data_IF_839194592104
#
_entry.id   IF_839194592104
#
_cell.length_a   1.000
_cell.length_b   1.000
_cell.length_c   1.000
_cell.angle_alpha   90.00
_cell.angle_beta   90.00
_cell.angle_gamma   90.00
#
_symmetry.space_group_name_H-M   'P 1'
#
loop_
_entity.id
_entity.type
_entity.pdbx_description
1 polymer ?
#
# COMPACT_ATOMS: atom_id res chain seq x y z
N UNK A 1 -8.79 -6.80 -19.67
CA UNK A 1 -9.66 -6.33 -18.70
C UNK A 1 -8.80 -5.03 -18.60
N UNK A 2 -9.74 -3.72 -17.84
CA UNK A 2 -9.32 -2.44 -17.53
C UNK A 2 -8.27 -3.19 -16.28
N UNK A 3 -7.45 -2.58 -16.52
CA UNK A 3 -6.14 -2.40 -15.31
C UNK A 3 -6.70 -1.31 -13.91
N UNK A 4 -7.18 -1.57 -12.89
CA UNK A 4 -7.93 -0.78 -12.22
C UNK A 4 -6.68 0.39 -11.39
N UNK A 5 -6.96 0.96 -10.72
CA UNK A 5 -5.98 2.18 -10.18
C UNK A 5 -4.66 1.74 -9.28
N UNK A 6 -4.83 1.17 -8.48
CA UNK A 6 -4.08 0.09 -7.64
C UNK A 6 -3.42 -1.02 -8.70
N UNK A 7 -3.38 -1.63 -9.55
CA UNK A 7 -2.61 -2.30 -10.26
C UNK A 7 -1.71 -1.04 -11.18
N UNK A 8 -2.35 -0.18 -11.83
CA UNK A 8 -1.98 0.76 -12.24
C UNK A 8 -0.82 1.64 -11.51
N UNK A 9 -1.01 1.43 -10.21
CA UNK A 9 0.12 2.34 -9.54
C UNK A 9 0.79 1.10 -9.26
N UNK A 10 1.02 0.38 -8.71
CA UNK A 10 1.92 -0.78 -8.60
C UNK A 10 3.08 -0.75 -9.74
N UNK A 11 2.63 -1.11 -10.81
CA UNK A 11 3.23 -0.85 -12.19
C UNK A 11 4.24 0.33 -11.93
N UNK A 12 3.66 1.29 -12.13
CA UNK A 12 3.71 2.74 -12.13
C UNK A 12 5.51 2.68 -10.91
N UNK A 13 5.13 1.85 -9.65
CA UNK A 13 5.78 1.68 -8.34
C UNK A 13 7.01 0.80 -9.07
N UNK A 14 6.95 -0.13 -9.84
CA UNK A 14 7.97 -1.00 -10.03
C UNK A 14 8.64 -0.19 -11.22
N UNK A 15 8.17 0.28 -12.21
CA UNK A 15 8.78 0.89 -13.32
C UNK A 15 9.51 2.28 -12.59
N UNK A 16 9.29 2.57 -11.55
CA UNK A 16 10.29 3.45 -10.80
C UNK A 16 11.17 2.65 -10.34
N UNK A 17 11.74 2.23 -10.17
CA UNK A 17 12.40 0.93 -9.32
C UNK A 17 13.63 1.05 -10.49
N UNK A 18 13.44 1.12 -11.89
CA UNK A 18 14.85 1.35 -12.71
C UNK A 18 15.01 2.89 -12.95
N UNK A 19 14.00 4.05 -12.55
CA UNK A 19 14.56 4.82 -12.43
C UNK A 19 15.54 5.78 -11.69
N UNK A 20 16.23 7.23 -12.22
CA UNK A 20 17.38 7.31 -11.25
C UNK A 20 16.52 8.08 -10.01
N UNK A 21 17.36 8.18 -8.37
CA UNK A 21 16.89 8.32 -7.16
C UNK A 21 16.40 10.34 -7.65
N UNK A 22 17.09 10.55 -8.11
CA UNK A 22 17.31 12.43 -8.16
C UNK A 22 15.38 12.70 -9.07
N UNK A 23 15.43 11.67 -9.56
CA UNK A 23 13.90 12.28 -10.30
C UNK A 23 12.58 11.73 -9.96
N UNK A 24 12.82 10.55 -8.70
CA UNK A 24 11.75 9.83 -8.33
C UNK A 24 11.59 10.16 -6.33
N UNK A 25 10.88 10.71 -5.83
CA UNK A 25 10.33 9.90 -4.50
C UNK A 25 10.38 8.54 -4.38
N UNK A 26 9.67 7.61 -4.95
CA UNK A 26 9.60 6.21 -5.03
C UNK A 26 10.72 5.74 -5.39
N UNK A 27 11.75 6.14 -6.06
CA UNK A 27 13.56 5.38 -5.99
C UNK A 27 13.51 5.34 -4.49
N UNK A 28 14.09 7.15 -3.80
CA UNK A 28 14.51 7.24 -2.82
C UNK A 28 13.88 6.56 -1.88
N UNK A 29 12.67 6.73 -2.22
CA UNK A 29 12.33 5.29 -0.64
C UNK A 29 12.75 3.69 -0.80
N UNK A 30 12.80 3.50 -2.00
CA UNK A 30 13.04 2.03 -2.17
C UNK A 30 14.32 1.99 -2.06
N UNK A 31 15.75 2.82 -2.31
CA UNK A 31 16.93 3.13 -2.07
C UNK A 31 17.47 3.09 -0.57
N UNK A 32 16.36 3.53 0.12
CA UNK A 32 16.19 3.75 1.76
C UNK A 32 15.80 2.38 2.34
N UNK A 33 15.67 1.12 1.30
CA UNK A 33 15.42 0.07 1.72
C UNK A 33 14.37 -0.35 2.85
N UNK A 34 13.68 -1.69 2.71
CA UNK A 34 12.57 -2.05 3.72
C UNK A 34 11.76 -1.49 5.04
N UNK A 35 12.91 -1.32 5.81
CA UNK A 35 12.31 -1.12 6.97
C UNK A 35 12.55 0.75 7.15
N UNK A 36 12.51 0.82 6.24
CA UNK A 36 12.24 2.90 5.86
C UNK A 36 10.95 2.70 5.37
N UNK A 37 10.87 1.87 4.18
CA UNK A 37 8.95 1.93 4.22
C UNK A 37 8.46 1.13 4.76
N UNK A 38 8.65 0.37 5.68
CA UNK A 38 7.72 -0.01 6.35
C UNK A 38 7.56 1.41 7.79
N UNK A 39 8.52 2.20 8.12
CA UNK A 39 8.23 3.00 9.05
C UNK A 39 7.52 4.39 8.39
N UNK A 40 7.53 4.55 7.08
CA UNK A 40 6.85 4.90 6.41
C UNK A 40 5.55 4.57 5.86
N UNK A 41 4.58 3.43 5.96
CA UNK A 41 3.83 2.83 5.81
C UNK A 41 3.19 3.09 7.12
N UNK A 42 3.76 3.18 8.48
CA UNK A 42 3.12 2.76 9.87
C UNK A 42 3.05 4.11 10.33
N UNK A 43 3.85 5.20 9.27
CA UNK A 43 3.33 6.48 9.84
C UNK A 43 2.17 7.03 9.06
N UNK A 44 1.59 6.66 8.21
CA UNK A 44 0.68 7.01 7.20
C UNK A 44 -0.37 6.34 8.09
N UNK A 45 -0.39 4.91 8.44
CA UNK A 45 -1.51 4.17 9.11
C UNK A 45 -1.88 4.95 10.28
N UNK A 46 -1.00 6.08 11.46
CA UNK A 46 -1.68 6.17 12.37
C UNK A 46 -2.37 7.41 11.78
N UNK A 47 -1.60 8.14 10.77
CA UNK A 47 -2.10 9.52 10.37
C UNK A 47 -4.00 9.23 9.63
N UNK A 48 -3.73 7.43 9.11
CA UNK A 48 -5.07 7.46 8.94
C UNK A 48 -6.00 6.93 10.34
N UNK A 49 -5.73 6.69 10.61
CA UNK A 49 -6.67 6.25 12.35
C UNK A 49 -7.02 7.46 13.11
N UNK A 50 -5.83 8.82 12.91
CA UNK A 50 -6.04 10.16 13.30
C UNK A 50 -7.03 10.54 12.91
N UNK A 51 -7.24 11.12 11.29
CA UNK A 51 -8.08 11.22 10.23
C UNK A 51 -9.59 10.55 10.35
N UNK A 52 -9.74 9.60 10.48
CA UNK A 52 -10.93 9.27 10.82
C UNK A 52 -11.15 9.31 12.17
N UNK A 53 -11.07 9.63 13.46
CA UNK A 53 -11.30 9.73 14.73
C UNK A 53 -11.53 11.20 14.39
N UNK A 54 -10.30 12.03 14.06
CA UNK A 54 -10.78 13.43 14.87
C UNK A 54 -10.38 14.79 13.66
N UNK A 55 -10.51 14.87 12.33
CA UNK A 55 -10.73 14.81 11.10
C UNK A 55 -11.50 15.21 10.12
N UNK A 56 -11.69 15.02 8.97
CA UNK A 56 -12.83 14.99 7.73
C UNK A 56 -12.77 13.61 6.77
N UNK A 57 -13.64 13.94 6.38
CA UNK A 57 -13.68 12.59 5.13
C UNK A 57 -12.79 12.83 3.86
N UNK A 58 -12.47 14.05 3.64
CA UNK A 58 -11.35 14.78 3.03
C UNK A 58 -9.81 14.17 3.02
N UNK A 59 -9.75 14.29 4.79
CA UNK A 59 -8.70 13.86 5.12
C UNK A 59 -7.99 12.52 5.25
N UNK A 60 -9.49 11.69 5.51
CA UNK A 60 -9.11 10.31 5.71
C UNK A 60 -9.19 9.46 4.50
N UNK A 61 -9.81 10.57 3.28
CA UNK A 61 -9.39 9.75 1.57
C UNK A 61 -7.71 10.02 1.31
N UNK A 62 -7.34 11.43 1.74
CA UNK A 62 -6.16 11.22 1.33
C UNK A 62 -4.87 10.97 2.22
N UNK A 63 -5.42 10.25 3.69
CA UNK A 63 -4.73 9.60 4.21
C UNK A 63 -4.22 7.95 3.99
N UNK A 64 -5.62 7.45 3.60
CA UNK A 64 -5.93 6.58 2.88
C UNK A 64 -5.07 5.92 1.95
N UNK A 65 -4.51 6.91 1.01
CA UNK A 65 -4.54 6.94 -0.77
C UNK A 65 -2.85 6.50 -0.35
N UNK A 66 -2.66 7.70 0.62
CA UNK A 66 -0.83 7.50 1.04
C UNK A 66 -0.75 6.16 1.92
N UNK A 67 -1.48 5.77 2.67
CA UNK A 67 -0.97 4.26 3.28
C UNK A 67 -1.36 3.45 2.36
N UNK A 68 -1.77 3.42 1.09
CA UNK A 68 -1.81 2.30 0.17
C UNK A 68 -0.89 2.46 -0.74
N UNK A 69 -0.09 4.01 -1.05
CA UNK A 69 0.82 3.64 -2.11
C UNK A 69 2.10 3.33 -1.15
N UNK A 70 1.99 4.07 0.21
CA UNK A 70 3.80 3.67 1.20
C UNK A 70 3.37 2.14 1.08
N UNK A 71 2.28 1.28 1.28
CA UNK A 71 1.83 -0.31 1.69
C UNK A 71 2.72 -0.71 0.12
N UNK A 72 1.57 -0.81 -1.07
CA UNK A 72 2.90 -0.72 -2.31
C UNK A 72 4.75 -0.67 -2.90
N UNK A 73 4.95 0.40 -2.03
CA UNK A 73 6.02 0.75 -1.66
C UNK A 73 6.94 -0.59 -1.18
N UNK A 74 6.94 -0.70 0.27
CA UNK A 74 6.83 -1.68 0.69
C UNK A 74 6.88 -2.93 0.26
N UNK A 75 5.91 -3.39 -0.60
CA UNK A 75 5.89 -4.92 -1.21
C UNK A 75 6.73 -4.90 -2.23
N UNK A 76 7.35 -3.77 -2.72
CA UNK A 76 8.34 -4.00 -4.17
C UNK A 76 9.99 -3.76 -3.39
N UNK A 77 9.75 -2.70 -2.26
CA UNK A 77 10.71 -3.04 -1.74
C UNK A 77 11.33 -4.51 -1.28
N UNK A 78 10.23 -5.41 -1.10
CA UNK A 78 10.81 -6.29 -0.41
C UNK A 78 10.39 -7.70 -1.01
N UNK A 79 10.40 -7.29 -2.54
CA UNK A 79 10.60 -7.83 -4.13
C UNK A 79 8.85 -8.90 -3.76
N UNK A 80 7.98 -8.22 -3.31
CA UNK A 80 6.57 -9.10 -2.99
C UNK A 80 5.47 -8.46 -4.36
N UNK A 81 5.13 -9.53 -5.36
CA UNK A 81 4.24 -8.95 -6.12
C UNK A 81 2.67 -8.26 -5.47
N UNK A 82 1.93 -7.70 -6.05
CA UNK A 82 0.92 -6.78 -5.79
C UNK A 82 -0.21 -8.08 -6.24
N UNK A 83 -0.06 -8.40 -7.03
CA UNK A 83 -0.63 -9.75 -7.53
C UNK A 83 -1.21 -10.69 -6.46
N UNK A 84 0.23 -10.97 -5.62
CA UNK A 84 0.07 -12.22 -4.69
C UNK A 84 -0.63 -11.39 -3.48
N UNK A 85 -0.55 -10.16 -3.23
CA UNK A 85 -1.58 -9.87 -2.46
C UNK A 85 -3.41 -9.84 -2.84
N UNK A 86 -3.74 -9.12 -3.72
CA UNK A 86 -4.81 -9.29 -4.47
C UNK A 86 -5.02 -10.92 -4.37
N UNK A 87 -4.64 -12.18 -4.68
CA UNK A 87 -4.83 -13.58 -4.76
C UNK A 87 -5.36 -13.65 -2.89
N UNK A 88 -4.44 -13.25 -2.59
CA UNK A 88 -5.21 -13.58 -0.74
C UNK A 88 -6.31 -12.72 -0.18
N UNK A 89 -6.49 -11.75 -1.10
CA UNK A 89 -8.30 -10.84 -0.70
C UNK A 89 -8.89 -11.20 -1.61
N UNK A 90 -8.49 -12.09 -2.97
CA UNK A 90 -9.64 -12.84 -3.73
C UNK A 90 -10.08 -14.05 -2.38
N UNK A 91 -8.94 -14.90 -2.14
CA UNK A 91 -9.40 -15.85 -1.53
C UNK A 91 -10.33 -15.65 -0.42
N UNK A 92 -10.05 -14.23 0.41
CA UNK A 92 -10.80 -13.90 1.39
C UNK A 92 -12.07 -14.18 1.29
N UNK A 93 -12.41 -13.01 0.38
CA UNK A 93 -13.43 -12.83 -0.40
C UNK A 93 -14.54 -14.11 -0.66
N UNK A 94 -13.99 -15.22 -1.46
CA UNK A 94 -14.30 -16.52 -1.44
C UNK A 94 -14.48 -17.51 -0.62
N UNK A 95 -14.04 -17.01 0.57
CA UNK A 95 -14.18 -18.41 1.46
C UNK A 95 -15.58 -17.42 2.02
N UNK A 96 -16.53 -18.65 2.75
CA UNK A 96 -17.12 -17.98 3.41
C UNK A 96 -16.65 -17.44 5.12
N UNK A 97 -17.20 -16.23 5.19
CA UNK A 97 -16.86 -15.62 6.45
C UNK A 97 -17.24 -16.65 8.02
N UNK A 98 -15.77 -17.30 8.71
CA UNK A 98 -15.99 -17.87 9.48
C UNK A 98 -17.09 -17.29 10.54
N UNK A 99 -18.26 -18.12 10.48
CA UNK A 99 -19.45 -17.35 12.00
C UNK A 99 -19.13 -17.17 13.38
N UNK A 100 -18.25 -16.21 13.35
CA UNK A 100 -18.02 -15.42 14.57
C UNK A 100 -16.85 -16.67 14.88
N UNK A 101 -16.65 -15.87 16.74
CA UNK A 101 -15.29 -16.75 17.09
C UNK A 101 -16.47 -18.23 17.95
N UNK A 102 -15.39 -19.16 17.73
CA UNK A 102 -15.85 -19.95 18.67
C UNK A 102 -14.60 -19.56 19.94
N UNK A 103 -15.64 -18.79 20.90
CA UNK A 103 -15.53 -18.77 22.28
C UNK A 103 -14.40 -17.61 22.44
#
# INVERSE_FOLDING_TARGET
MADDTLSQLARIIKERREASAESSYTRTLLDAGPAYCARKMGEEAIETVIAALHDSDDALKLESADLLYHLLVLLEARDIPYEDVMAVLAQRMSAPTPAGPQE
#
